data_IF_465473090031
#
_entry.id   IF_465473090031
#
_cell.length_a   1.000
_cell.length_b   1.000
_cell.length_c   1.000
_cell.angle_alpha   90.00
_cell.angle_beta   90.00
_cell.angle_gamma   90.00
#
_symmetry.space_group_name_H-M   'P 1'
#
loop_
_entity.id
_entity.type
_entity.pdbx_description
1 polymer ?
#
# COMPACT_ATOMS: atom_id res chain seq x y z
N UNK A 1 -19.18 12.14 -2.41
CA UNK A 1 -18.96 11.61 -3.43
C UNK A 1 -18.18 11.85 -4.93
N UNK A 2 -17.20 11.29 -5.23
CA UNK A 2 -16.20 11.39 -5.94
C UNK A 2 -16.88 11.61 -7.68
N UNK A 3 -18.40 12.27 -7.95
CA UNK A 3 -18.94 11.87 -9.15
C UNK A 3 -17.73 12.58 -10.60
N UNK A 4 -16.86 13.00 -10.62
CA UNK A 4 -16.10 13.49 -11.57
C UNK A 4 -14.80 12.42 -11.54
N UNK A 5 -14.27 12.56 -12.56
CA UNK A 5 -12.86 12.27 -12.95
C UNK A 5 -11.44 13.05 -12.08
N UNK A 6 -11.69 14.13 -12.43
CA UNK A 6 -10.59 15.01 -11.40
C UNK A 6 -11.23 15.08 -9.68
N UNK A 7 -12.54 14.66 -9.08
CA UNK A 7 -12.85 14.09 -8.37
C UNK A 7 -11.93 12.99 -7.38
N UNK A 8 -12.39 11.85 -8.93
CA UNK A 8 -11.36 10.78 -8.25
C UNK A 8 -10.00 10.82 -8.08
N UNK A 9 -9.02 11.62 -9.10
CA UNK A 9 -7.25 12.26 -9.11
C UNK A 9 -7.17 12.85 -7.87
N UNK A 10 -7.85 13.28 -7.01
CA UNK A 10 -7.29 14.35 -6.18
C UNK A 10 -7.60 13.27 -4.93
N UNK A 11 -8.85 12.59 -4.89
CA UNK A 11 -8.92 11.20 -3.97
C UNK A 11 -7.52 10.12 -3.81
N UNK A 12 -6.82 10.14 -4.87
CA UNK A 12 -6.25 8.81 -5.45
C UNK A 12 -4.67 9.82 -5.28
N UNK A 13 -4.16 10.77 -5.26
CA UNK A 13 -3.26 11.56 -4.88
C UNK A 13 -2.84 11.63 -2.97
N UNK A 14 -4.66 12.11 -2.70
CA UNK A 14 -4.00 11.79 -1.40
C UNK A 14 -4.07 10.15 -0.53
N UNK A 15 -4.66 9.30 -0.95
CA UNK A 15 -4.28 8.04 -0.39
C UNK A 15 -2.96 7.78 0.03
N UNK A 16 -1.40 7.69 -0.78
CA UNK A 16 -0.53 7.35 0.05
C UNK A 16 -0.47 7.71 1.19
N UNK A 17 -0.50 9.70 1.59
CA UNK A 17 -0.11 10.32 2.57
C UNK A 17 -1.00 10.01 3.85
N UNK A 18 -2.28 10.06 3.53
CA UNK A 18 -3.10 9.26 4.32
C UNK A 18 -3.00 7.84 5.03
N UNK A 19 -2.51 6.55 4.09
CA UNK A 19 -1.92 5.83 4.66
C UNK A 19 -0.80 5.85 5.08
N UNK A 20 0.00 6.81 4.87
CA UNK A 20 1.49 6.55 5.58
C UNK A 20 1.91 7.39 6.87
N UNK A 21 0.97 8.55 7.09
CA UNK A 21 0.49 9.00 8.22
C UNK A 21 -0.54 8.19 9.60
N UNK A 22 -1.12 7.19 9.01
CA UNK A 22 -1.85 5.99 9.70
C UNK A 22 -0.86 4.86 9.94
N UNK A 23 0.34 4.54 9.32
CA UNK A 23 1.04 3.74 9.64
C UNK A 23 2.03 4.12 10.43
N UNK A 24 2.98 4.64 10.39
CA UNK A 24 3.87 6.22 10.88
C UNK A 24 3.08 6.15 12.60
N UNK A 25 1.85 6.71 12.55
CA UNK A 25 0.88 6.85 14.21
C UNK A 25 1.23 5.19 14.86
N UNK A 26 0.56 4.30 13.75
CA UNK A 26 0.76 3.04 14.55
C UNK A 26 2.03 2.49 14.88
N UNK A 27 2.66 2.36 14.17
CA UNK A 27 4.11 2.12 14.84
C UNK A 27 5.11 3.11 15.70
N UNK A 28 4.56 4.16 15.65
CA UNK A 28 5.23 5.34 17.05
C UNK A 28 4.58 4.92 18.11
N UNK A 29 3.31 4.27 17.86
CA UNK A 29 2.59 4.05 18.85
C UNK A 29 2.48 2.09 19.24
N UNK A 30 3.11 1.87 18.54
CA UNK A 30 3.25 0.24 19.40
C UNK A 30 4.50 0.18 20.04
N UNK A 31 4.20 -0.29 20.98
CA UNK A 31 5.39 -0.79 22.31
C UNK A 31 5.77 -2.09 21.94
N UNK A 32 7.24 -2.22 21.73
CA UNK A 32 7.47 -3.45 22.13
C UNK A 32 8.65 -3.62 23.57
N UNK A 33 7.83 -5.10 24.12
CA UNK A 33 8.51 -5.38 25.56
C UNK A 33 10.02 -5.49 25.48
N UNK A 34 10.67 -6.06 24.55
CA UNK A 34 12.23 -6.10 24.13
C UNK A 34 13.03 -5.61 23.22
N UNK A 35 14.03 -5.35 22.85
CA UNK A 35 14.58 -5.12 21.57
C UNK A 35 15.22 -6.30 20.94
N UNK A 36 14.87 -7.68 21.39
CA UNK A 36 15.30 -8.88 20.78
C UNK A 36 13.98 -9.91 21.79
N UNK A 37 13.55 -10.70 20.61
CA UNK A 37 13.02 -11.77 20.85
C UNK A 37 13.55 -13.24 20.89
N UNK A 38 13.75 -13.76 21.40
CA UNK A 38 14.22 -15.17 21.61
C UNK A 38 13.48 -16.59 21.36
N UNK A 39 12.39 -16.09 21.56
CA UNK A 39 11.03 -16.84 21.97
C UNK A 39 10.12 -17.21 20.29
N UNK A 40 9.55 -18.34 19.85
CA UNK A 40 9.12 -18.05 19.28
C UNK A 40 7.94 -17.70 18.69
N UNK A 41 6.59 -18.15 19.95
CA UNK A 41 5.59 -17.77 20.58
C UNK A 41 5.43 -16.25 20.74
N UNK A 42 6.43 -15.65 20.88
CA UNK A 42 6.52 -14.45 21.37
C UNK A 42 7.02 -13.52 19.94
N UNK A 43 7.55 -14.07 19.33
CA UNK A 43 7.93 -13.50 17.89
C UNK A 43 6.43 -13.54 17.14
N UNK A 44 5.45 -14.82 17.30
CA UNK A 44 4.68 -14.82 16.13
C UNK A 44 3.36 -13.84 17.24
N UNK A 45 3.36 -13.82 18.01
CA UNK A 45 2.28 -12.58 18.82
C UNK A 45 2.80 -11.49 18.73
N UNK A 46 4.16 -10.86 18.51
CA UNK A 46 4.98 -9.71 18.27
C UNK A 46 4.24 -9.18 16.68
N UNK A 47 3.95 -10.09 15.66
CA UNK A 47 3.88 -9.97 14.17
C UNK A 47 2.33 -9.68 13.94
N UNK A 48 1.57 -10.92 15.00
CA UNK A 48 0.04 -10.92 14.99
C UNK A 48 -0.53 -9.60 15.08
N UNK A 49 -0.08 -8.50 16.51
CA UNK A 49 -0.63 -7.69 16.96
C UNK A 49 -0.04 -6.60 16.38
N UNK A 50 0.94 -6.67 15.47
CA UNK A 50 1.40 -5.46 14.94
C UNK A 50 0.86 -5.17 13.66
N UNK A 51 0.65 -6.42 12.71
CA UNK A 51 -0.16 -6.57 11.67
C UNK A 51 -1.81 -5.87 12.00
N UNK A 52 -2.80 -6.59 13.09
CA UNK A 52 -3.85 -6.07 13.43
C UNK A 52 -3.70 -4.50 14.06
N UNK A 53 -2.82 -3.82 14.24
CA UNK A 53 -2.71 -2.26 14.74
C UNK A 53 -2.58 -1.60 13.12
N UNK A 54 -1.68 -2.05 13.06
CA UNK A 54 -1.93 -1.62 11.25
C UNK A 54 -2.59 -1.68 10.45
N UNK A 55 -3.60 -2.48 10.62
CA UNK A 55 -4.72 -2.66 9.93
C UNK A 55 -5.94 -1.77 10.49
N UNK A 56 -6.05 -1.62 11.57
CA UNK A 56 -7.23 -0.84 12.52
C UNK A 56 -7.04 0.15 12.42
N UNK A 57 -5.47 0.57 12.43
CA UNK A 57 -4.85 2.48 12.03
C UNK A 57 -5.56 2.73 10.43
N UNK A 58 -5.28 1.90 9.71
CA UNK A 58 -5.34 2.31 8.36
C UNK A 58 -6.73 2.16 7.63
N UNK A 59 -7.87 1.28 8.32
CA UNK A 59 -9.20 1.44 8.72
C UNK A 59 -10.00 2.01 9.14
N UNK A 60 -9.63 2.54 10.18
CA UNK A 60 -10.20 3.54 10.74
C UNK A 60 -10.44 3.06 11.86
N UNK A 61 -10.34 1.94 11.73
CA UNK A 61 -11.09 0.73 13.25
C UNK A 61 -10.62 1.26 14.66
N UNK A 62 -11.76 1.74 15.55
CA UNK A 62 -11.73 2.55 16.52
C UNK A 62 -12.79 1.57 17.77
N UNK A 63 -12.68 1.23 19.14
CA UNK A 63 -11.10 0.79 19.35
C UNK A 63 -10.29 -0.22 18.66
N UNK A 64 -9.07 -0.84 18.35
CA UNK A 64 -8.32 -1.58 17.23
C UNK A 64 -8.83 -3.03 17.69
N UNK A 65 -8.83 -3.54 16.89
CA UNK A 65 -9.26 -5.04 16.86
C UNK A 65 -8.05 -5.90 17.80
N UNK A 66 -8.85 -6.25 18.43
CA UNK A 66 -7.72 -7.61 18.86
C UNK A 66 -7.15 -8.59 17.83
N UNK A 67 -5.95 -9.21 17.91
CA UNK A 67 -4.68 -10.14 16.96
C UNK A 67 -6.01 -11.12 16.90
N UNK A 68 -6.32 -11.80 16.16
CA UNK A 68 -6.15 -13.00 15.56
C UNK A 68 -5.12 -14.00 15.03
N UNK A 69 -4.42 -14.15 16.23
CA UNK A 69 -3.28 -15.19 16.02
C UNK A 69 -3.07 -15.72 14.45
N UNK A 70 -3.55 -16.80 14.00
CA UNK A 70 -4.15 -17.47 12.92
C UNK A 70 -3.84 -16.69 11.88
N UNK A 71 -4.92 -15.85 11.90
CA UNK A 71 -5.33 -14.86 10.12
C UNK A 71 -4.37 -13.57 10.49
N UNK A 72 -3.59 -13.19 11.61
CA UNK A 72 -2.51 -12.25 11.48
C UNK A 72 -1.56 -12.35 11.16
N UNK A 73 -0.79 -13.44 11.92
CA UNK A 73 -0.09 -14.29 11.45
C UNK A 73 0.73 -14.85 10.19
N UNK A 74 -0.68 -15.28 9.88
CA UNK A 74 -0.64 -15.59 8.31
C UNK A 74 -0.63 -14.49 7.07
N UNK A 75 -1.27 -13.13 7.10
CA UNK A 75 -1.06 -12.21 6.87
C UNK A 75 -0.01 -11.78 6.69
N UNK A 76 0.68 -11.73 8.10
CA UNK A 76 2.35 -11.10 7.97
C UNK A 76 3.15 -11.44 7.41
N UNK A 77 3.11 -12.69 7.31
CA UNK A 77 4.43 -13.55 6.70
C UNK A 77 4.16 -14.01 5.53
N UNK A 78 3.04 -13.94 4.65
CA UNK A 78 2.64 -13.48 3.43
C UNK A 78 3.03 -11.62 3.02
N UNK A 79 2.81 -11.09 3.72
CA UNK A 79 3.35 -9.79 3.24
C UNK A 79 5.07 -9.93 3.30
N UNK A 80 5.32 -10.10 4.09
CA UNK A 80 7.26 -10.17 4.34
C UNK A 80 7.59 -10.85 3.28
N UNK A 81 7.08 -12.16 2.98
CA UNK A 81 7.10 -13.34 1.84
C UNK A 81 7.58 -12.52 0.62
N UNK A 82 6.35 -11.55 -0.02
CA UNK A 82 6.68 -10.79 -0.92
C UNK A 82 7.05 -9.86 -1.30
N UNK A 83 7.30 -8.83 0.07
CA UNK A 83 8.11 -7.74 0.21
C UNK A 83 10.03 -7.50 0.59
N UNK A 84 10.08 -8.64 1.32
CA UNK A 84 11.45 -8.60 2.31
C UNK A 84 11.98 -9.91 2.12
N UNK A 85 12.10 -10.85 2.19
CA UNK A 85 12.70 -12.15 2.80
C UNK A 85 12.38 -13.27 1.48
N UNK A 86 11.69 -13.37 0.88
CA UNK A 86 10.75 -14.72 -0.20
C UNK A 86 10.55 -15.28 1.27
N UNK A 87 10.58 -16.73 0.65
CA UNK A 87 9.57 -18.22 0.94
C UNK A 87 10.98 -18.30 1.95
N UNK A 88 11.55 -17.43 2.80
CA UNK A 88 12.31 -17.77 4.12
C UNK A 88 11.78 -16.74 5.20
N UNK A 89 11.14 -16.02 4.55
CA UNK A 89 10.63 -14.74 5.76
C UNK A 89 10.10 -14.99 7.18
N UNK A 90 10.05 -16.29 7.22
CA UNK A 90 9.60 -16.61 8.25
C UNK A 90 11.12 -16.88 9.92
N UNK A 91 12.22 -17.75 8.70
CA UNK A 91 13.40 -17.70 9.53
C UNK A 91 14.08 -16.66 9.22
N UNK A 92 13.50 -16.09 8.61
CA UNK A 92 14.70 -14.78 8.40
C UNK A 92 14.46 -14.02 9.33
N UNK A 93 13.46 -13.38 9.36
CA UNK A 93 12.53 -12.42 10.61
C UNK A 93 13.01 -12.70 11.80
N UNK A 94 12.51 -14.12 12.18
CA UNK A 94 12.92 -14.41 13.40
C UNK A 94 14.11 -14.32 13.92
N UNK A 95 15.45 -14.31 12.87
CA UNK A 95 17.11 -14.58 13.28
C UNK A 95 17.16 -12.78 13.53
N UNK A 96 16.59 -12.16 12.42
CA UNK A 96 16.62 -11.12 13.19
C UNK A 96 16.18 -10.21 14.07
N UNK A 97 14.77 -10.64 14.63
CA UNK A 97 14.56 -10.41 15.89
C UNK A 97 15.16 -10.90 16.90
N UNK A 98 15.70 -12.40 16.99
CA UNK A 98 16.43 -12.72 18.11
C UNK A 98 17.75 -12.17 18.15
N UNK A 99 18.72 -11.93 16.92
CA UNK A 99 19.95 -11.64 16.89
C UNK A 99 20.01 -10.23 17.29
N UNK A 100 19.19 -9.34 16.76
CA UNK A 100 19.04 -7.87 16.69
C UNK A 100 20.03 -7.61 15.67
N UNK A 101 20.49 -8.71 14.68
CA UNK A 101 21.37 -7.78 13.37
C UNK A 101 20.47 -7.14 12.76
N UNK A 102 20.89 -6.25 12.09
CA UNK A 102 19.77 -5.28 10.77
C UNK A 102 19.09 -4.54 11.50
N UNK A 103 19.28 -3.75 13.00
CA UNK A 103 18.22 -3.40 13.71
C UNK A 103 17.58 -3.91 14.46
N UNK A 104 17.56 -4.89 14.31
CA UNK A 104 16.49 -6.11 15.34
C UNK A 104 15.31 -5.70 14.91
N UNK A 105 14.42 -5.56 15.64
CA UNK A 105 13.05 -6.00 15.80
C UNK A 105 12.35 -4.37 15.43
N UNK A 106 13.26 -3.80 15.82
CA UNK A 106 12.68 -1.84 15.60
C UNK A 106 12.40 -1.93 14.16
N UNK A 107 13.66 -2.32 13.40
CA UNK A 107 13.98 -2.28 12.16
C UNK A 107 13.09 -2.56 11.22
N UNK A 108 12.77 -4.39 11.59
CA UNK A 108 11.66 -5.30 11.18
C UNK A 108 10.36 -4.87 11.25
N UNK A 109 10.18 -4.43 12.69
CA UNK A 109 8.63 -3.57 12.35
C UNK A 109 8.11 -2.56 11.38
N UNK A 110 9.73 -1.59 11.47
CA UNK A 110 9.68 -0.69 10.46
C UNK A 110 10.07 -0.64 8.67
N UNK A 111 10.40 -1.78 8.62
CA UNK A 111 10.18 -2.55 7.23
C UNK A 111 8.47 -3.08 6.87
N UNK A 112 8.29 -3.85 7.95
CA UNK A 112 7.10 -4.39 7.72
C UNK A 112 5.48 -3.01 7.43
N UNK A 113 6.19 -2.06 8.53
CA UNK A 113 4.71 -0.78 8.30
C UNK A 113 4.71 -0.31 6.98
N UNK A 114 6.59 -0.37 6.28
CA UNK A 114 6.20 0.36 5.31
C UNK A 114 5.73 -0.74 3.99
N UNK A 115 6.06 -2.10 4.13
CA UNK A 115 5.14 -3.09 3.34
C UNK A 115 3.79 -2.73 3.17
N UNK A 116 3.37 -2.92 4.55
CA UNK A 116 1.86 -2.71 4.48
C UNK A 116 1.24 -1.32 4.17
N UNK A 117 1.98 -0.23 4.71
CA UNK A 117 1.73 0.51 3.97
C UNK A 117 1.34 0.78 1.89
N UNK A 118 2.73 0.37 1.64
CA UNK A 118 2.42 0.69 0.26
C UNK A 118 1.36 -0.51 -0.35
N UNK A 119 0.94 -1.44 0.37
CA UNK A 119 0.30 -2.54 -0.40
C UNK A 119 -1.14 -1.91 -0.13
N UNK A 120 -1.49 -1.69 1.15
CA UNK A 120 -2.95 -0.95 1.13
C UNK A 120 -3.17 0.45 0.51
N UNK A 121 -2.25 1.12 0.45
CA UNK A 121 -2.14 2.44 -0.66
C UNK A 121 -2.49 2.40 -1.87
N UNK A 122 -2.16 0.85 -2.34
CA UNK A 122 -2.28 0.53 -3.59
C UNK A 122 -3.91 -0.04 -4.06
N UNK A 123 -4.16 -0.72 -2.64
CA UNK A 123 -5.42 -1.91 -2.37
C UNK A 123 -6.52 -0.82 -2.26
N UNK A 124 -6.32 0.27 -1.63
CA UNK A 124 -7.42 1.44 -1.16
C UNK A 124 -7.83 2.47 -3.15
N UNK A 125 -6.48 2.46 -3.95
CA UNK A 125 -6.93 3.35 -4.69
C UNK A 125 -6.92 2.07 -6.03
N UNK A 126 -7.30 0.55 -6.02
CA UNK A 126 -7.54 -0.11 -6.84
C UNK A 126 -9.31 -0.11 -6.78
N UNK A 127 -9.43 -0.06 -5.15
CA UNK A 127 -11.15 -0.42 -4.35
C UNK A 127 -11.58 1.21 -4.63
N UNK A 128 -11.09 2.55 -4.99
CA UNK A 128 -12.05 3.61 -5.35
C UNK A 128 -11.75 3.56 -7.01
N UNK A 129 -11.20 3.40 -7.76
CA UNK A 129 -11.20 2.44 -9.19
C UNK A 129 -12.42 2.29 -9.18
N UNK A 130 -12.34 0.95 -8.86
CA UNK A 130 -13.82 -0.07 -8.76
C UNK A 130 -14.96 0.44 -8.92
N UNK A 131 -15.09 1.32 -7.81
CA UNK A 131 -16.17 1.94 -7.31
C UNK A 131 -16.99 3.40 -7.82
N UNK A 132 -15.49 3.59 -8.88
CA UNK A 132 -15.74 4.88 -10.19
C UNK A 132 -16.32 4.46 -11.13
N UNK A 133 -15.86 3.10 -11.83
CA UNK A 133 -16.23 2.59 -12.63
C UNK A 133 -17.65 2.30 -12.36
N UNK A 134 -17.85 1.36 -11.54
CA UNK A 134 -19.38 1.03 -11.38
C UNK A 134 -20.27 1.75 -11.78
N UNK A 135 -19.85 2.95 -11.01
CA UNK A 135 -21.02 4.40 -11.36
C UNK A 135 -21.20 5.15 -12.75
N UNK A 136 -19.76 4.36 -13.53
CA UNK A 136 -20.00 5.36 -14.72
C UNK A 136 -20.59 4.61 -15.74
N UNK A 137 -20.99 5.05 -16.84
CA UNK A 137 -21.60 4.56 -18.35
C UNK A 137 -20.80 4.58 -19.08
N UNK A 138 -20.32 3.47 -20.13
CA UNK A 138 -19.45 3.42 -21.42
C UNK A 138 -19.25 4.82 -22.20
N UNK A 139 -20.44 5.75 -22.24
CA UNK A 139 -19.85 7.18 -22.83
C UNK A 139 -19.23 7.95 -21.97
N UNK A 140 -19.17 7.76 -20.28
CA UNK A 140 -18.98 8.85 -19.49
C UNK A 140 -17.52 8.54 -19.58
N UNK A 141 -16.95 7.08 -19.43
CA UNK A 141 -16.18 6.43 -19.26
C UNK A 141 -15.28 6.79 -20.56
N UNK A 142 -15.49 6.57 -21.77
CA UNK A 142 -14.98 7.40 -22.78
C UNK A 142 -14.26 8.97 -23.07
N UNK A 143 -15.18 9.70 -22.48
CA UNK A 143 -15.09 11.38 -21.74
C UNK A 143 -13.63 11.24 -20.77
N UNK A 144 -13.89 10.44 -20.02
CA UNK A 144 -12.77 10.45 -18.89
C UNK A 144 -11.84 10.01 -19.27
N UNK A 145 -11.35 9.12 -20.09
CA UNK A 145 -10.67 8.59 -20.41
C UNK A 145 -9.61 9.55 -21.44
N UNK A 146 -10.48 10.49 -22.22
CA UNK A 146 -9.95 11.12 -23.48
C UNK A 146 -9.43 12.56 -22.56
N UNK A 147 -10.14 13.04 -21.59
CA UNK A 147 -9.84 13.91 -20.38
C UNK A 147 -8.84 13.74 -19.36
N UNK A 148 -8.12 12.31 -19.51
CA UNK A 148 -7.08 11.89 -18.79
C UNK A 148 -5.92 11.69 -19.37
N UNK A 149 -5.93 11.39 -20.35
CA UNK A 149 -4.46 11.67 -21.81
C UNK A 149 -4.45 12.81 -22.43
N UNK A 150 -5.04 13.89 -22.50
CA UNK A 150 -5.10 14.68 -22.44
C UNK A 150 -4.34 15.77 -21.46
N UNK A 151 -4.68 15.44 -20.09
CA UNK A 151 -3.70 16.28 -19.11
C UNK A 151 -2.63 15.34 -18.61
N UNK A 152 -2.75 13.88 -18.68
CA UNK A 152 -1.43 12.89 -18.15
C UNK A 152 -1.02 12.42 -19.28
N UNK A 153 -1.23 12.32 -20.18
CA UNK A 153 -0.98 11.37 -21.46
C UNK A 153 0.35 11.24 -21.36
N UNK A 154 1.35 12.68 -21.38
CA UNK A 154 2.59 13.34 -21.57
C UNK A 154 3.70 12.81 -20.39
N UNK A 155 2.83 12.42 -18.73
CA UNK A 155 3.46 11.96 -17.35
C UNK A 155 3.89 10.45 -17.96
N UNK A 156 3.05 9.80 -18.55
CA UNK A 156 3.15 8.07 -18.91
C UNK A 156 4.61 7.83 -19.44
N UNK A 157 5.30 6.44 -19.42
CA UNK A 157 6.33 6.20 -19.62
C UNK A 157 6.41 6.06 -21.42
N UNK A 158 7.16 6.74 -22.16
CA UNK A 158 7.15 6.81 -23.68
C UNK A 158 6.95 5.44 -24.52
N UNK A 159 7.32 3.94 -23.47
CA UNK A 159 7.33 2.85 -23.55
C UNK A 159 5.91 2.66 -23.92
N UNK A 160 5.00 3.71 -23.43
CA UNK A 160 3.67 3.48 -22.85
C UNK A 160 2.85 4.57 -23.95
N UNK A 161 3.51 5.18 -25.04
CA UNK A 161 3.30 6.71 -25.35
C UNK A 161 3.09 6.71 -27.31
N UNK A 162 4.20 6.17 -28.00
CA UNK A 162 4.43 5.93 -28.91
C UNK A 162 3.29 5.21 -29.67
N UNK A 163 2.03 5.74 -30.15
CA UNK A 163 0.80 4.99 -30.97
C UNK A 163 -0.36 4.91 -30.05
N UNK A 164 -0.67 5.17 -28.90
CA UNK A 164 -0.68 4.01 -27.88
C UNK A 164 -2.58 5.00 -27.27
N UNK A 165 -2.90 5.84 -27.76
CA UNK A 165 -4.56 6.54 -26.93
C UNK A 165 -5.33 5.30 -26.80
N UNK A 166 -5.50 4.48 -28.02
CA UNK A 166 -6.27 2.94 -27.45
C UNK A 166 -5.61 2.17 -26.42
N UNK A 167 -4.14 1.72 -26.51
CA UNK A 167 -3.76 1.15 -25.28
C UNK A 167 -4.05 1.30 -23.85
N UNK A 168 -3.98 2.94 -23.76
CA UNK A 168 -4.80 3.68 -22.41
C UNK A 168 -6.10 3.44 -21.99
N UNK A 169 -6.56 4.16 -23.62
CA UNK A 169 -8.04 2.96 -23.32
C UNK A 169 -8.39 1.69 -22.53
N UNK A 170 -7.94 0.76 -23.64
CA UNK A 170 -7.89 -0.29 -23.20
C UNK A 170 -7.06 -0.84 -21.60
N UNK A 171 -6.41 -0.30 -20.89
CA UNK A 171 -5.57 0.05 -19.78
C UNK A 171 -6.55 0.73 -18.17
N UNK A 172 -6.96 1.51 -19.05
CA UNK A 172 -7.53 2.85 -18.14
C UNK A 172 -7.83 2.85 -16.96
N UNK A 173 -8.43 1.43 -16.30
CA UNK A 173 -8.51 0.96 -14.70
C UNK A 173 -6.79 0.68 -14.49
N UNK A 174 -6.49 0.33 -15.18
CA UNK A 174 -4.74 -0.27 -14.44
C UNK A 174 -4.03 1.52 -14.56
N UNK A 175 -4.54 2.44 -15.46
CA UNK A 175 -3.36 3.93 -15.38
C UNK A 175 -4.09 4.18 -14.07
N UNK A 176 -5.30 4.58 -13.75
CA UNK A 176 -5.95 5.42 -12.72
C UNK A 176 -5.72 4.66 -11.65
N UNK A 177 -5.50 3.21 -11.54
CA UNK A 177 -5.33 2.67 -10.12
C UNK A 177 -3.55 2.91 -9.63
N UNK A 178 -2.63 2.83 -10.65
CA UNK A 178 -1.19 3.66 -10.90
C UNK A 178 -0.89 5.01 -10.90
N UNK A 179 -2.03 6.11 -10.88
CA UNK A 179 -1.69 6.98 -10.79
C UNK A 179 -1.19 7.88 -9.36
N UNK A 180 -1.55 7.45 -8.31
CA UNK A 180 -0.69 8.09 -7.11
C UNK A 180 0.94 7.44 -7.36
N UNK A 181 1.26 6.71 -7.81
CA UNK A 181 2.57 6.37 -7.82
C UNK A 181 3.25 7.29 -8.89
N UNK A 182 2.57 6.89 -10.43
CA UNK A 182 3.43 8.17 -11.53
C UNK A 182 3.33 9.85 -10.50
N UNK A 183 2.80 10.18 -10.41
CA UNK A 183 2.53 11.37 -9.98
C UNK A 183 3.62 11.25 -8.79
N UNK A 184 4.33 10.82 -7.79
CA UNK A 184 5.42 10.71 -7.29
C UNK A 184 6.26 10.20 -7.55
N UNK A 185 6.66 9.93 -8.84
CA UNK A 185 7.69 9.69 -9.55
C UNK A 185 8.87 10.47 -10.03
N UNK A 186 10.08 10.13 -9.24
CA UNK A 186 11.43 11.54 -8.87
C UNK A 186 11.62 12.10 -10.87
N UNK A 187 10.72 11.23 -11.45
CA UNK A 187 10.64 12.02 -12.97
C UNK A 187 10.44 13.26 -13.32
N UNK A 188 9.53 14.33 -11.93
CA UNK A 188 9.63 15.50 -11.81
C UNK A 188 10.77 16.20 -11.36
N UNK A 189 11.71 15.47 -11.43
CA UNK A 189 13.07 16.16 -10.61
C UNK A 189 13.74 17.00 -11.98
N UNK A 190 13.72 16.69 -13.44
CA UNK A 190 14.57 17.31 -14.40
C UNK A 190 13.66 18.43 -15.56
N UNK A 191 12.76 18.74 -14.45
CA UNK A 191 12.02 20.24 -15.24
C UNK A 191 12.06 21.33 -14.36
#
# INVERSE_FOLDING_TARGET
>A
MNATLSGLLRSLEAIPDDVQRCVDKALNGFVVASGRITDWDAYCGLLAAFYARLESAVLGINPPRKPNMEFDFSRCVRLMERTMYGESAMQAGFEVARTGTEGGVRQLLGRLAAAYGQTSASDQARALVSLYWEKRTHPQLFSDMDEYIAAYGHMLPSEALEGNAPRIRGKFWEALAAHPVVMRSPLRAVR
#
